data_IF_935949905044
#
_entry.id   IF_935949905044
#
_cell.length_a   1.000
_cell.length_b   1.000
_cell.length_c   1.000
_cell.angle_alpha   90.00
_cell.angle_beta   90.00
_cell.angle_gamma   90.00
#
_symmetry.space_group_name_H-M   'P 1'
#
loop_
_entity.id
_entity.type
_entity.pdbx_description
1 polymer ?
#
# COMPACT_ATOMS: atom_id res chain seq x y z
N UNK A 1 -5.65 -8.22 -5.26
CA UNK A 1 -4.65 -7.07 -5.35
C UNK A 1 -4.57 -6.33 -3.96
N UNK A 2 -3.73 -4.93 -3.84
CA UNK A 2 -3.35 -4.91 -2.69
C UNK A 2 -2.42 -3.37 -2.86
N UNK A 3 -3.37 -2.62 -1.99
CA UNK A 3 -3.22 -0.68 -2.10
C UNK A 3 -1.73 -0.63 -1.02
N UNK A 4 -0.70 -0.20 -1.46
CA UNK A 4 0.71 0.25 -0.16
C UNK A 4 0.72 1.97 -0.40
N UNK A 5 0.00 2.37 0.74
CA UNK A 5 -0.12 3.99 1.56
C UNK A 5 1.00 4.08 2.66
N UNK A 6 1.56 4.90 2.75
CA UNK A 6 2.29 5.59 3.49
C UNK A 6 1.53 6.12 4.41
N UNK A 7 2.39 6.15 5.81
CA UNK A 7 1.61 6.69 6.75
C UNK A 7 0.61 7.95 6.61
N UNK A 8 1.55 9.10 5.91
CA UNK A 8 0.95 10.60 5.54
C UNK A 8 -0.34 10.50 4.61
N UNK A 9 -0.82 9.41 4.27
CA UNK A 9 -1.75 8.74 3.06
C UNK A 9 -1.48 8.97 1.81
N UNK A 10 0.07 9.22 1.49
CA UNK A 10 0.26 9.09 0.24
C UNK A 10 0.43 7.51 -0.20
N UNK A 11 -0.49 7.41 -1.39
CA UNK A 11 -0.65 6.42 -2.20
C UNK A 11 0.23 5.89 -2.97
N UNK A 12 1.53 4.45 -2.73
CA UNK A 12 2.48 4.32 -3.65
C UNK A 12 2.06 3.84 -4.85
N UNK A 13 0.83 2.77 -4.55
CA UNK A 13 0.25 2.32 -5.81
C UNK A 13 -0.60 1.21 -5.99
N UNK A 14 -0.84 0.15 -6.79
CA UNK A 14 -1.66 -1.01 -6.32
C UNK A 14 -0.83 -1.80 -6.99
N UNK A 15 -0.52 -3.43 -6.66
CA UNK A 15 0.20 -4.47 -6.75
C UNK A 15 -0.71 -5.84 -6.76
N UNK A 16 -0.57 -6.62 -7.48
CA UNK A 16 -1.39 -8.16 -7.40
C UNK A 16 -0.51 -8.70 -6.28
N UNK A 17 0.36 -8.65 -5.99
CA UNK A 17 1.07 -9.05 -4.89
C UNK A 17 2.11 -8.41 -4.10
N UNK A 18 2.11 -8.90 -2.90
CA UNK A 18 3.50 -8.11 -2.37
C UNK A 18 4.95 -8.49 -1.62
N UNK A 19 5.88 -8.17 -1.70
CA UNK A 19 6.98 -8.32 -1.52
C UNK A 19 7.44 -7.94 -0.66
N UNK A 20 7.03 -9.27 0.40
CA UNK A 20 7.33 -8.47 2.36
C UNK A 20 8.53 -8.86 2.03
N UNK A 21 9.17 -8.17 3.25
CA UNK A 21 10.89 -8.37 3.36
C UNK A 21 11.23 -8.55 4.92
N UNK A 22 12.39 -9.37 5.57
CA UNK A 22 13.27 -8.84 6.54
C UNK A 22 14.56 -8.79 6.18
N UNK A 23 15.39 -8.26 7.21
CA UNK A 23 16.77 -8.48 7.25
C UNK A 23 17.26 -9.68 7.88
N UNK A 24 17.66 -10.42 7.01
CA UNK A 24 18.51 -11.86 7.55
C UNK A 24 20.05 -11.17 8.55
N UNK A 25 20.36 -12.27 9.03
CA UNK A 25 21.21 -12.46 9.83
C UNK A 25 22.93 -11.83 8.99
N UNK A 26 22.69 -11.62 7.99
CA UNK A 26 23.84 -11.07 7.32
C UNK A 26 23.95 -9.68 7.12
N UNK A 27 22.53 -9.09 7.08
CA UNK A 27 22.43 -7.81 7.12
C UNK A 27 21.26 -7.42 6.19
N UNK A 28 21.38 -8.66 5.27
CA UNK A 28 20.70 -8.23 3.53
C UNK A 28 18.84 -8.87 3.65
N UNK A 29 18.57 -7.55 2.74
CA UNK A 29 16.89 -7.87 2.77
C UNK A 29 16.56 -9.61 2.05
N UNK A 30 16.11 -10.14 2.61
CA UNK A 30 15.38 -11.10 2.35
C UNK A 30 13.77 -11.32 2.31
N UNK A 31 13.30 -12.10 0.96
CA UNK A 31 11.86 -12.65 1.34
C UNK A 31 11.54 -13.16 2.47
N UNK A 32 10.14 -12.41 3.12
CA UNK A 32 9.54 -12.96 4.54
C UNK A 32 8.09 -13.09 4.16
N UNK A 33 7.10 -14.58 4.96
CA UNK A 33 6.18 -14.37 5.01
C UNK A 33 5.46 -12.54 5.74
N UNK A 34 4.34 -13.14 5.18
CA UNK A 34 3.37 -11.50 6.26
C UNK A 34 3.71 -11.59 7.80
N UNK A 35 3.35 -12.54 8.44
CA UNK A 35 3.62 -12.66 9.79
C UNK A 35 5.32 -12.41 10.11
N UNK A 36 6.08 -12.01 9.33
CA UNK A 36 7.52 -12.42 9.76
C UNK A 36 8.49 -11.05 9.48
N UNK A 37 7.35 -10.64 8.68
CA UNK A 37 7.94 -9.19 7.55
C UNK A 37 8.18 -7.85 8.63
N UNK A 38 9.30 -7.57 8.28
CA UNK A 38 9.50 -6.05 8.76
C UNK A 38 9.15 -4.90 7.97
N UNK A 39 8.67 -4.85 6.70
CA UNK A 39 8.74 -4.12 5.90
C UNK A 39 8.16 -4.70 4.51
N UNK A 40 7.99 -3.95 3.24
CA UNK A 40 7.49 -4.40 2.10
C UNK A 40 8.81 -3.88 1.20
N UNK A 41 9.04 -4.41 -0.12
CA UNK A 41 10.08 -4.17 -1.10
C UNK A 41 8.43 -3.51 -2.57
N UNK A 42 8.84 -2.37 -2.45
CA UNK A 42 7.87 -1.60 -3.62
C UNK A 42 9.08 -0.66 -4.79
N UNK A 43 8.71 -1.56 -6.13
CA UNK A 43 9.25 -0.17 -6.98
C UNK A 43 10.89 -1.03 -6.68
N UNK A 44 11.62 -1.73 -6.16
CA UNK A 44 12.63 -1.72 -5.68
C UNK A 44 13.10 -0.56 -4.56
N UNK A 45 12.49 -0.46 -3.74
CA UNK A 45 12.35 0.43 -2.63
C UNK A 45 12.33 -0.22 -1.33
N UNK A 46 12.77 -0.33 -0.49
CA UNK A 46 12.35 -0.98 1.00
C UNK A 46 11.65 0.14 1.84
N UNK A 47 10.07 -0.29 2.50
CA UNK A 47 9.47 0.66 3.33
C UNK A 47 9.30 -0.45 4.49
N UNK A 48 8.76 0.00 5.78
CA UNK A 48 8.84 -0.14 7.05
C UNK A 48 7.68 -0.55 7.45
N UNK A 49 6.83 -1.84 7.75
CA UNK A 49 5.68 -1.79 8.18
C UNK A 49 5.13 -1.07 9.66
N UNK A 50 3.75 -0.67 9.61
CA UNK A 50 3.40 -0.39 10.76
C UNK A 50 3.91 -1.29 11.62
N UNK A 51 4.15 -0.76 12.86
CA UNK A 51 5.00 -1.45 14.26
C UNK A 51 6.77 -1.78 13.97
N UNK A 52 7.26 -1.14 12.64
CA UNK A 52 8.57 -1.53 12.52
C UNK A 52 9.35 -0.31 12.38
N UNK A 53 10.51 -0.38 12.45
CA UNK A 53 11.48 1.21 12.41
C UNK A 53 12.87 0.21 12.00
N UNK A 54 13.50 -1.00 11.62
CA UNK A 54 14.17 -1.46 11.20
C UNK A 54 14.70 -1.07 10.07
N UNK A 55 14.31 -0.74 9.35
CA UNK A 55 14.76 -0.32 8.54
C UNK A 55 14.89 1.20 8.18
N UNK A 56 16.07 1.43 8.25
CA UNK A 56 16.70 3.04 8.48
C UNK A 56 17.08 3.62 7.50
N UNK A 57 15.82 4.71 7.39
CA UNK A 57 15.41 5.48 6.41
C UNK A 57 14.90 5.83 5.79
N UNK A 58 13.76 4.69 5.69
CA UNK A 58 12.68 3.92 4.90
C UNK A 58 11.40 4.34 5.64
N UNK A 59 10.59 5.12 4.54
CA UNK A 59 8.77 5.18 5.29
C UNK A 59 8.36 4.27 5.87
N UNK A 60 6.81 4.59 6.22
CA UNK A 60 6.16 3.23 6.85
C UNK A 60 5.28 3.51 5.87
N UNK A 61 4.72 2.29 5.53
CA UNK A 61 3.66 2.15 4.82
C UNK A 61 2.65 0.61 5.53
N UNK A 62 1.43 0.97 4.81
CA UNK A 62 0.03 0.49 5.28
C UNK A 62 -0.40 -0.67 4.06
N UNK A 63 0.10 -1.68 4.09
CA UNK A 63 -0.94 -2.83 3.21
C UNK A 63 -2.37 -3.46 3.37
N UNK A 64 -2.84 -2.59 2.68
CA UNK A 64 -4.19 -2.93 2.25
C UNK A 64 -4.84 -3.71 1.10
N UNK A 65 -5.92 -5.01 1.49
CA UNK A 65 -5.98 -5.62 0.23
C UNK A 65 -6.94 -4.97 -0.35
N UNK A 66 -7.48 -5.21 -1.61
CA UNK A 66 -8.21 -3.83 -2.07
C UNK A 66 -8.82 -4.73 -3.34
N UNK A 67 -10.28 -4.82 -3.90
CA UNK A 67 -10.69 -5.12 -5.08
C UNK A 67 -11.10 -4.17 -5.95
N UNK A 68 -10.63 -4.64 -7.17
CA UNK A 68 -10.64 -3.39 -8.33
C UNK A 68 -12.12 -2.94 -9.18
N UNK A 69 -13.28 -4.27 -8.94
CA UNK A 69 -14.79 -4.33 -9.18
C UNK A 69 -14.72 -2.39 -8.17
N UNK A 70 -14.81 -3.18 -6.59
CA UNK A 70 -15.43 -2.39 -6.11
C UNK A 70 -14.70 -0.81 -5.56
N UNK A 71 -13.21 -0.70 -6.19
CA UNK A 71 -12.51 0.09 -6.73
C UNK A 71 -13.62 1.60 -7.83
N UNK A 72 -14.12 0.62 -8.78
CA UNK A 72 -14.32 1.15 -10.03
C UNK A 72 -16.09 1.65 -9.77
N UNK A 73 -16.87 0.68 -8.98
CA UNK A 73 -18.02 0.97 -8.51
C UNK A 73 -18.00 2.59 -7.73
N UNK A 74 -17.18 2.39 -6.89
CA UNK A 74 -17.57 3.65 -6.15
C UNK A 74 -16.77 5.03 -6.47
N UNK A 75 -15.85 4.75 -7.95
CA UNK A 75 -15.73 5.87 -8.37
C UNK A 75 -16.70 6.64 -9.65
N UNK A 76 -17.69 5.56 -10.37
CA UNK A 76 -18.64 5.91 -11.05
C UNK A 76 -19.70 6.46 -9.75
N UNK A 77 -19.90 6.35 -8.66
CA UNK A 77 -20.67 6.62 -7.73
C UNK A 77 -20.93 8.20 -7.27
N UNK A 78 -19.50 8.18 -7.37
CA UNK A 78 -18.88 9.78 -6.77
C UNK A 78 -19.16 10.64 -8.29
N UNK A 79 -18.93 10.44 -9.39
CA UNK A 79 -18.93 11.00 -10.57
C UNK A 79 -20.62 11.46 -10.96
N UNK A 80 -21.80 10.26 -10.46
CA UNK A 80 -22.90 10.47 -11.06
C UNK A 80 -23.47 11.69 -9.44
N UNK A 81 -23.08 11.38 -8.53
CA UNK A 81 -23.04 12.02 -7.27
C UNK A 81 -22.70 13.62 -7.71
N UNK A 82 -21.28 13.65 -8.48
CA UNK A 82 -21.35 15.06 -9.24
C UNK A 82 -22.01 15.86 -10.04
N UNK A 83 -22.53 14.74 -10.84
CA UNK A 83 -23.32 15.30 -12.08
C UNK A 83 -24.41 15.79 -11.58
N UNK A 84 -25.15 15.08 -10.62
CA UNK A 84 -26.19 15.77 -10.13
C UNK A 84 -26.38 17.17 -8.91
N UNK A 85 -24.90 17.15 -8.30
CA UNK A 85 -25.08 18.00 -7.72
C UNK A 85 -24.42 19.37 -9.18
N UNK A 86 -23.96 19.11 -9.90
CA UNK A 86 -23.98 20.48 -10.84
C UNK A 86 -25.12 20.79 -11.51
N UNK A 87 -25.83 19.99 -11.80
CA UNK A 87 -27.43 20.17 -12.71
C UNK A 87 -28.33 20.39 -11.80
N UNK A 88 -28.45 20.35 -10.76
CA UNK A 88 -29.46 21.16 -9.19
C UNK A 88 -29.30 22.63 -8.91
N UNK A 89 -28.22 23.32 -9.69
CA UNK A 89 -28.09 24.96 -10.22
C UNK A 89 -28.44 25.46 -11.02
#
# INVERSE_FOLDING_TARGET
MYRIIKIDGTELGITDSVTYIKISESGSYVNATEEDAIGVAFNSEPYNLIGHEDIEGADTVVVSKTDGGSMVYEQQNLVDELILAALEV
#
